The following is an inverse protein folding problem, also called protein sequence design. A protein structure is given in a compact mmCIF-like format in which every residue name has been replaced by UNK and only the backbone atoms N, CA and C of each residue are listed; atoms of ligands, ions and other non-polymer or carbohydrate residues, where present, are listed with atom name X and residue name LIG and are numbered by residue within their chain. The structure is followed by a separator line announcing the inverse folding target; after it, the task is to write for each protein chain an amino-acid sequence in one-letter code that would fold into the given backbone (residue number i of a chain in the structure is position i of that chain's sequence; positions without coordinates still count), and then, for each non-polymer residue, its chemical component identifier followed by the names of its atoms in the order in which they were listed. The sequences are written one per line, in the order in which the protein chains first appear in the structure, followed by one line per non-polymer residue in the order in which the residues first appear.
data_IF_528694635524
#
_entry.id   IF_528694635524
#
_cell.length_a   1.000
_cell.length_b   1.000
_cell.length_c   1.000
_cell.angle_alpha   90.00
_cell.angle_beta   90.00
_cell.angle_gamma   90.00
#
_symmetry.space_group_name_H-M   'P 1'
#
loop_
_entity.id
_entity.type
_entity.pdbx_description
1 polymer ?
#
# COMPACT_ATOMS: atom_id res chain seq x y z
N UNK A 1 -7.07 -4.31 -17.95
CA UNK A 1 -6.86 -3.02 -18.13
C UNK A 1 -7.54 -1.84 -17.60
N UNK A 2 -8.74 -1.96 -16.68
CA UNK A 2 -9.42 -1.13 -16.28
C UNK A 2 -8.35 -0.88 -14.84
N UNK A 3 -8.55 -2.15 -14.21
CA UNK A 3 -8.08 -1.90 -12.56
C UNK A 3 -6.60 -1.30 -12.83
N UNK A 4 -5.59 -1.44 -14.14
CA UNK A 4 -4.13 -0.92 -13.94
C UNK A 4 -4.25 0.83 -14.32
N UNK A 5 -5.44 1.10 -15.22
CA UNK A 5 -5.85 2.44 -15.61
C UNK A 5 -6.07 2.95 -14.37
N UNK A 6 -7.38 2.59 -13.96
CA UNK A 6 -8.02 3.36 -12.74
C UNK A 6 -6.80 3.47 -11.35
N UNK A 7 -6.28 2.26 -10.92
CA UNK A 7 -5.11 1.91 -9.77
C UNK A 7 -4.37 2.75 -9.60
N UNK A 8 -3.74 2.55 -10.79
CA UNK A 8 -2.24 3.43 -10.85
C UNK A 8 -1.89 4.65 -11.58
N UNK A 9 -2.72 4.58 -12.73
CA UNK A 9 -2.75 6.05 -13.69
C UNK A 9 -3.74 6.87 -13.02
N UNK A 10 -4.84 6.59 -12.69
CA UNK A 10 -6.20 7.85 -12.13
C UNK A 10 -5.54 8.22 -10.87
N UNK A 11 -4.70 7.19 -10.03
CA UNK A 11 -5.04 7.10 -8.60
C UNK A 11 -3.39 7.93 -8.40
N UNK A 12 -2.61 7.73 -9.03
CA UNK A 12 -1.57 8.29 -8.98
C UNK A 12 -1.22 9.73 -9.32
N UNK A 13 -2.01 10.01 -10.23
CA UNK A 13 -2.13 11.69 -10.75
C UNK A 13 -2.95 12.18 -9.90
N UNK A 14 -4.67 11.49 -8.69
CA UNK A 14 -4.97 12.47 -8.20
C UNK A 14 -4.19 12.69 -6.77
N UNK A 15 -3.28 12.02 -6.21
CA UNK A 15 -2.34 11.88 -5.19
C UNK A 15 -0.94 12.72 -5.22
N UNK A 16 -0.79 12.79 -6.47
CA UNK A 16 0.28 14.06 -6.94
C UNK A 16 0.13 15.47 -7.59
N UNK A 17 -0.33 15.11 -8.97
CA UNK A 17 -0.57 16.12 -9.70
C UNK A 17 -1.91 17.26 -9.78
N UNK A 18 -2.83 15.64 -9.76
CA UNK A 18 -4.40 16.65 -9.74
C UNK A 18 -4.35 18.32 -8.80
N UNK A 19 -4.93 19.41 -9.27
CA UNK A 19 -5.88 20.13 -8.77
C UNK A 19 -6.84 20.03 -7.62
N UNK A 20 -6.55 20.67 -6.66
CA UNK A 20 -7.47 20.57 -5.30
C UNK A 20 -9.10 20.04 -5.87
N UNK A 21 -9.54 21.35 -6.54
CA UNK A 21 -10.38 21.28 -6.75
C UNK A 21 -11.32 20.32 -7.76
N UNK A 22 -10.33 19.72 -8.84
CA UNK A 22 -10.95 18.88 -9.62
C UNK A 22 -11.31 17.51 -8.78
N UNK A 23 -11.19 16.82 -7.60
CA UNK A 23 -11.74 16.07 -6.94
C UNK A 23 -13.61 15.44 -6.96
N UNK A 24 -14.22 16.75 -6.93
CA UNK A 24 -15.83 16.43 -7.33
C UNK A 24 -16.12 15.57 -8.34
N UNK A 25 -15.50 16.20 -9.37
CA UNK A 25 -15.42 14.95 -10.80
C UNK A 25 -14.76 13.69 -10.60
N UNK A 26 -13.02 14.07 -10.27
CA UNK A 26 -12.50 12.87 -10.62
C UNK A 26 -13.18 11.82 -9.91
N UNK A 27 -14.03 11.56 -8.98
CA UNK A 27 -14.44 10.83 -7.77
C UNK A 27 -15.79 10.13 -8.46
N UNK A 28 -16.44 11.20 -9.02
CA UNK A 28 -17.52 10.22 -10.25
C UNK A 28 -16.68 9.48 -11.08
N UNK A 29 -15.76 9.88 -11.83
CA UNK A 29 -15.14 9.26 -13.12
C UNK A 29 -14.53 7.84 -12.61
N UNK A 30 -13.85 7.75 -11.26
CA UNK A 30 -13.36 6.85 -10.75
C UNK A 30 -14.33 5.79 -9.70
N UNK A 31 -15.59 6.35 -9.80
CA UNK A 31 -16.65 5.68 -9.57
C UNK A 31 -17.58 5.11 -10.44
N UNK A 32 -17.40 5.46 -11.69
CA UNK A 32 -17.80 5.15 -13.09
C UNK A 32 -17.02 3.63 -13.48
N UNK A 33 -15.54 4.00 -13.67
CA UNK A 33 -14.73 3.20 -13.80
C UNK A 33 -15.13 1.59 -13.39
N UNK A 34 -15.40 2.07 -12.06
CA UNK A 34 -15.32 0.80 -10.70
C UNK A 34 -16.46 -0.07 -11.23
N UNK A 35 -18.03 0.65 -11.60
CA UNK A 35 -18.64 0.40 -12.09
C UNK A 35 -18.60 -0.66 -13.29
N UNK A 36 -17.88 -0.29 -14.36
CA UNK A 36 -17.55 -1.10 -15.67
C UNK A 36 -16.75 -2.41 -15.25
N UNK A 37 -15.82 -2.07 -14.25
CA UNK A 37 -14.92 -2.99 -13.83
C UNK A 37 -15.87 -4.37 -12.98
N UNK A 38 -16.80 -3.66 -11.92
CA UNK A 38 -18.04 -4.19 -11.32
C UNK A 38 -18.82 -5.17 -12.60
N UNK A 39 -19.30 -5.22 -13.52
CA UNK A 39 -20.28 -5.08 -14.48
C UNK A 39 -19.39 -6.71 -15.27
N UNK A 40 -17.98 -6.33 -15.60
CA UNK A 40 -17.39 -7.52 -16.30
C UNK A 40 -17.08 -8.65 -15.07
N UNK A 41 -16.66 -8.19 -13.84
CA UNK A 41 -16.67 -9.28 -12.95
C UNK A 41 -17.92 -10.02 -12.60
N UNK A 42 -19.18 -9.59 -13.16
CA UNK A 42 -20.34 -10.24 -12.56
C UNK A 42 -21.22 -10.32 -13.59
N UNK A 43 -20.64 -10.61 -15.18
CA UNK A 43 -20.97 -11.12 -15.98
C UNK A 43 -21.41 -12.07 -16.18
N UNK A 44 -22.22 -12.87 -16.33
CA UNK A 44 -22.93 -14.54 -16.21
C UNK A 44 -22.03 -15.25 -17.17
N UNK A 45 -21.38 -14.65 -18.44
CA UNK A 45 -20.68 -15.33 -18.78
C UNK A 45 -19.00 -15.87 -18.23
N UNK A 46 -19.12 -14.71 -17.99
CA UNK A 46 -17.53 -15.02 -17.40
C UNK A 46 -17.28 -16.44 -16.26
N UNK A 47 -18.96 -16.22 -15.41
CA UNK A 47 -18.90 -17.00 -14.15
C UNK A 47 -19.26 -18.31 -15.52
N UNK A 48 -19.78 -18.69 -16.41
CA UNK A 48 -19.78 -19.89 -17.40
C UNK A 48 -18.56 -20.44 -17.42
N UNK A 49 -17.41 -19.67 -17.84
CA UNK A 49 -16.35 -19.50 -18.53
C UNK A 49 -15.66 -19.98 -17.53
N UNK A 50 -15.76 -19.73 -16.27
CA UNK A 50 -15.15 -20.22 -14.73
C UNK A 50 -15.26 -21.37 -14.26
N UNK A 51 -16.24 -21.86 -14.51
CA UNK A 51 -17.08 -23.06 -14.19
C UNK A 51 -16.44 -23.95 -15.31
N UNK A 52 -16.26 -23.77 -16.86
CA UNK A 52 -15.66 -24.47 -17.47
C UNK A 52 -14.42 -24.42 -17.40
N UNK A 53 -13.71 -24.10 -16.95
CA UNK A 53 -11.99 -24.41 -16.61
C UNK A 53 -11.83 -24.69 -16.00
N UNK A 54 -12.64 -24.59 -14.60
CA UNK A 54 -12.84 -25.24 -13.00
C UNK A 54 -13.39 -26.78 -13.48
N UNK A 55 -13.98 -27.41 -14.06
CA UNK A 55 -13.87 -28.70 -14.96
C UNK A 55 -13.15 -29.39 -15.90
N UNK A 56 -12.61 -28.50 -16.26
CA UNK A 56 -11.92 -29.16 -17.19
C UNK A 56 -10.18 -28.44 -16.95
N UNK A 57 -9.73 -28.59 -16.05
CA UNK A 57 -8.62 -28.38 -15.92
C UNK A 57 -7.21 -29.04 -16.24
N UNK A 58 -6.58 -28.08 -17.39
CA UNK A 58 -5.53 -28.72 -17.77
C UNK A 58 -3.93 -29.27 -17.21
N UNK A 59 -4.04 -29.48 -15.94
CA UNK A 59 -3.07 -30.18 -14.92
C UNK A 59 -1.76 -28.52 -15.37
N UNK A 60 -2.24 -27.36 -15.63
CA UNK A 60 -1.32 -26.18 -16.02
C UNK A 60 -1.19 -25.42 -14.47
N UNK A 61 -0.32 -25.37 -13.51
CA UNK A 61 -0.69 -24.30 -12.32
C UNK A 61 -0.72 -22.94 -12.96
N UNK A 62 -0.19 -22.20 -13.60
CA UNK A 62 -0.52 -20.95 -13.92
C UNK A 62 -1.40 -20.83 -14.32
N UNK A 63 -2.12 -21.46 -15.05
CA UNK A 63 -3.70 -21.53 -15.31
C UNK A 63 -5.27 -21.48 -13.93
N UNK A 64 -4.37 -22.87 -13.53
CA UNK A 64 -5.08 -22.87 -12.08
C UNK A 64 -5.05 -21.85 -11.12
N UNK A 65 -4.09 -21.27 -10.94
CA UNK A 65 -3.86 -20.16 -10.72
C UNK A 65 -4.42 -19.04 -10.71
N UNK A 66 -4.37 -18.73 -12.37
CA UNK A 66 -5.41 -17.24 -12.72
C UNK A 66 -6.65 -17.93 -12.76
N UNK A 67 -7.34 -18.72 -12.63
CA UNK A 67 -8.68 -19.07 -12.37
C UNK A 67 -8.92 -18.97 -10.88
N UNK A 68 -8.47 -19.15 -10.15
CA UNK A 68 -8.15 -19.54 -8.46
C UNK A 68 -8.53 -17.60 -8.06
N UNK A 69 -7.44 -17.05 -8.74
CA UNK A 69 -7.38 -15.75 -8.06
C UNK A 69 -8.42 -14.94 -8.35
N UNK A 70 -8.67 -15.20 -9.88
CA UNK A 70 -10.19 -14.37 -11.00
C UNK A 70 -11.32 -15.19 -10.05
N UNK A 71 -11.69 -15.94 -9.79
CA UNK A 71 -12.67 -16.15 -8.93
C UNK A 71 -12.66 -15.41 -7.75
N UNK A 72 -12.17 -15.62 -6.77
CA UNK A 72 -12.25 -14.93 -5.73
C UNK A 72 -12.49 -13.87 -5.75
N UNK A 73 -11.47 -12.62 -6.82
CA UNK A 73 -11.71 -11.25 -7.33
C UNK A 73 -12.97 -11.08 -7.73
N UNK A 74 -13.32 -11.97 -8.31
CA UNK A 74 -15.15 -12.13 -8.71
C UNK A 74 -16.07 -11.98 -7.86
N UNK A 75 -16.12 -13.25 -7.18
CA UNK A 75 -16.49 -13.24 -5.97
C UNK A 75 -17.07 -12.02 -5.13
N UNK A 76 -15.79 -11.53 -4.57
CA UNK A 76 -15.34 -10.35 -3.73
C UNK A 76 -16.39 -9.24 -3.76
N UNK A 77 -16.13 -8.88 -5.26
CA UNK A 77 -16.76 -7.44 -5.81
C UNK A 77 -18.15 -8.16 -5.87
N UNK A 78 -18.80 -9.37 -6.11
CA UNK A 78 -20.00 -9.48 -6.55
C UNK A 78 -21.06 -9.55 -5.49
N UNK A 79 -20.51 -9.93 -4.28
CA UNK A 79 -21.32 -10.19 -2.88
C UNK A 79 -21.65 -8.63 -2.84
N UNK A 80 -21.35 -7.94 -3.25
CA UNK A 80 -21.64 -6.28 -2.70
C UNK A 80 -22.59 -5.81 -4.05
N UNK A 81 -23.18 -5.21 -3.37
CA UNK A 81 -24.67 -4.68 -4.78
C UNK A 81 -23.84 -3.06 -4.87
N UNK A 82 -24.20 -3.51 -6.99
CA UNK A 82 -23.31 -2.15 -7.28
C UNK A 82 -23.29 -1.23 -6.77
N UNK A 83 -24.49 -0.73 -6.54
CA UNK A 83 -24.55 0.74 -6.20
C UNK A 83 -23.72 1.15 -4.82
N UNK A 84 -23.90 -0.13 -3.94
CA UNK A 84 -23.06 0.19 -2.87
C UNK A 84 -21.42 0.33 -2.99
N UNK A 85 -20.95 -0.57 -3.72
CA UNK A 85 -19.79 -0.38 -4.50
C UNK A 85 -19.35 0.79 -5.29
N UNK A 86 -20.13 1.10 -5.89
CA UNK A 86 -19.86 2.73 -6.60
C UNK A 86 -19.71 3.94 -5.39
N UNK A 87 -20.84 4.15 -4.67
CA UNK A 87 -20.65 4.73 -3.58
C UNK A 87 -19.29 4.69 -2.45
N UNK A 88 -19.05 3.59 -2.44
CA UNK A 88 -17.88 2.88 -1.84
C UNK A 88 -16.72 4.14 -2.56
N UNK A 89 -16.33 3.73 -3.17
CA UNK A 89 -15.22 3.94 -4.41
C UNK A 89 -15.15 5.68 -4.49
N UNK A 90 -16.49 6.51 -4.33
CA UNK A 90 -16.62 7.76 -4.50
C UNK A 90 -16.31 8.08 -2.75
N UNK A 91 -16.52 7.85 -1.97
CA UNK A 91 -16.54 7.93 -0.68
C UNK A 91 -15.14 8.14 -0.04
N UNK A 92 -14.39 6.85 -0.60
CA UNK A 92 -12.72 6.99 -0.58
C UNK A 92 -12.20 8.45 -1.23
N UNK A 93 -12.48 8.05 -2.59
CA UNK A 93 -11.82 9.43 -3.47
C UNK A 93 -11.89 10.52 -2.45
N UNK A 94 -13.06 10.45 -2.34
CA UNK A 94 -13.18 12.18 -1.63
C UNK A 94 -12.58 12.25 0.26
N UNK A 95 -12.87 10.55 1.02
CA UNK A 95 -12.72 10.65 2.29
C UNK A 95 -10.58 11.11 2.21
N UNK A 96 -10.02 10.68 0.96
CA UNK A 96 -8.33 10.55 1.30
C UNK A 96 -8.27 12.08 1.17
N UNK A 97 -8.83 12.69 0.75
CA UNK A 97 -8.34 13.86 0.00
C UNK A 97 -8.86 15.68 1.63
N UNK A 98 -10.19 14.99 1.92
CA UNK A 98 -10.40 15.21 3.46
C UNK A 98 -9.49 15.25 4.58
N UNK A 99 -8.94 13.86 4.23
CA UNK A 99 -7.93 13.70 5.22
C UNK A 99 -7.11 14.51 5.18
N UNK A 100 -6.63 14.30 4.17
CA UNK A 100 -5.09 14.96 3.43
C UNK A 100 -4.96 16.76 4.04
N UNK A 101 -6.37 17.13 3.58
CA UNK A 101 -6.08 18.50 4.26
C UNK A 101 -6.55 18.68 5.32
N UNK A 102 -7.55 17.44 6.41
CA UNK A 102 -7.32 17.10 7.86
C UNK A 102 -6.29 17.37 8.68
N UNK A 103 -5.38 16.59 7.99
CA UNK A 103 -3.63 16.28 8.65
C UNK A 103 -3.45 17.63 8.37
N UNK A 104 -3.07 18.20 7.10
CA UNK A 104 -2.54 19.41 7.27
C UNK A 104 -2.38 20.96 8.11
N UNK A 105 -4.30 20.66 8.31
CA UNK A 105 -5.10 21.65 9.58
C UNK A 105 -5.14 21.18 10.66
N UNK A 106 -4.35 19.93 10.89
CA UNK A 106 -4.54 19.05 12.29
C UNK A 106 -6.02 19.49 13.07
N UNK A 107 -6.64 19.48 12.02
CA UNK A 107 -8.35 19.09 11.98
C UNK A 107 -9.24 17.65 12.47
N UNK A 108 -8.84 17.09 13.12
CA UNK A 108 -9.33 15.66 12.74
C UNK A 108 -10.72 15.89 12.50
N UNK A 109 -11.83 16.50 13.37
CA UNK A 109 -13.26 17.25 13.13
C UNK A 109 -13.74 17.05 12.36
N UNK A 110 -12.94 17.66 10.83
CA UNK A 110 -13.43 17.60 9.55
C UNK A 110 -13.64 16.25 9.35
N UNK A 111 -12.33 15.20 9.45
CA UNK A 111 -12.56 13.95 8.71
C UNK A 111 -13.56 12.85 9.72
N UNK A 112 -14.06 12.90 10.51
CA UNK A 112 -15.02 12.11 11.11
C UNK A 112 -16.19 11.81 10.73
N UNK A 113 -16.71 12.17 10.05
CA UNK A 113 -17.93 12.28 9.58
C UNK A 113 -17.87 10.97 8.01
N UNK A 114 -16.45 11.49 7.42
CA UNK A 114 -15.95 10.39 6.49
C UNK A 114 -15.51 8.67 7.04
N UNK A 115 -14.97 8.79 8.11
CA UNK A 115 -14.49 7.80 8.62
C UNK A 115 -15.44 6.95 9.15
N UNK A 116 -16.36 7.96 9.57
CA UNK A 116 -17.67 6.96 10.01
C UNK A 116 -18.36 6.45 9.01
N UNK A 117 -18.66 6.93 7.98
CA UNK A 117 -19.23 6.57 6.45
C UNK A 117 -18.13 5.10 6.05
N UNK A 118 -16.95 4.92 6.16
CA UNK A 118 -15.83 4.19 5.92
C UNK A 118 -16.81 2.80 7.04
N UNK A 119 -16.38 3.31 7.74
CA UNK A 119 -16.68 2.22 9.15
C UNK A 119 -17.68 1.48 9.22
N UNK A 120 -19.31 2.42 8.68
CA UNK A 120 -20.52 1.89 8.27
C UNK A 120 -20.64 1.04 7.22
N UNK A 121 -19.65 1.60 6.09
CA UNK A 121 -20.25 0.86 5.02
C UNK A 121 -18.74 -0.54 5.07
N UNK A 122 -17.74 -0.66 5.21
CA UNK A 122 -17.32 -1.96 5.83
C UNK A 122 -18.21 -2.82 6.76
N UNK A 123 -18.76 -2.74 7.45
CA UNK A 123 -19.81 -3.37 8.29
C UNK A 123 -20.21 -4.37 7.85
N UNK A 124 -21.29 -3.22 6.62
CA UNK A 124 -22.38 -3.43 5.33
C UNK A 124 -21.54 -4.78 4.46
N UNK A 125 -20.76 -4.28 4.16
CA UNK A 125 -19.61 -5.20 3.65
C UNK A 125 -19.47 -6.59 3.99
N UNK A 126 -19.05 -6.73 5.41
CA UNK A 126 -18.57 -7.98 6.21
C UNK A 126 -19.94 -8.91 5.93
N UNK A 127 -20.89 -8.39 6.44
CA UNK A 127 -21.87 -8.92 5.88
C UNK A 127 -22.37 -9.57 4.59
N UNK A 128 -22.30 -8.73 4.10
CA UNK A 128 -22.35 -9.37 1.92
C UNK A 128 -21.48 -10.27 1.32
N UNK A 129 -20.09 -10.04 2.58
CA UNK A 129 -19.14 -11.28 2.04
C UNK A 129 -19.28 -12.82 3.36
N UNK A 130 -19.39 -12.66 3.75
CA UNK A 130 -20.14 -13.34 5.49
C UNK A 130 -18.96 -13.38 6.08
N UNK A 131 -18.60 -14.57 7.15
CA UNK A 131 -17.66 -14.63 8.19
C UNK A 131 -18.43 -15.69 9.19
N UNK A 132 -18.05 -16.71 9.18
CA UNK A 132 -17.94 -17.39 10.45
C UNK A 132 -17.73 -17.05 12.11
N UNK A 133 -17.44 -16.49 12.34
CA UNK A 133 -16.61 -16.09 14.02
C UNK A 133 -16.71 -14.85 13.93
N UNK A 134 -15.95 -13.91 13.24
CA UNK A 134 -15.95 -12.57 14.08
C UNK A 134 -16.13 -11.69 12.54
N UNK A 135 -16.39 -10.57 11.96
CA UNK A 135 -17.17 -9.61 11.21
C UNK A 135 -15.53 -9.05 10.51
N UNK A 136 -14.73 -8.90 11.68
CA UNK A 136 -13.33 -8.28 11.48
C UNK A 136 -12.88 -9.56 10.00
N UNK A 137 -12.98 -11.20 10.36
CA UNK A 137 -12.30 -11.99 9.69
C UNK A 137 -12.20 -11.79 7.92
N UNK A 138 -13.81 -11.19 7.89
CA UNK A 138 -14.06 -10.94 6.39
C UNK A 138 -13.32 -10.01 5.85
N UNK A 139 -13.05 -8.83 6.54
CA UNK A 139 -11.75 -7.39 5.91
C UNK A 139 -10.59 -8.78 6.14
N UNK A 140 -10.16 -9.38 7.20
CA UNK A 140 -8.78 -9.96 7.40
C UNK A 140 -8.31 -10.75 5.80
N UNK A 141 -9.44 -11.86 5.36
CA UNK A 141 -9.14 -12.52 3.96
C UNK A 141 -9.30 -11.65 3.41
N UNK A 142 -9.38 -10.49 2.82
CA UNK A 142 -9.37 -9.52 1.77
C UNK A 142 -8.09 -9.25 1.76
N UNK A 143 -6.95 -9.05 2.26
CA UNK A 143 -5.78 -8.96 2.88
C UNK A 143 -4.55 -10.08 2.63
N UNK A 144 -4.92 -10.82 3.66
CA UNK A 144 -4.25 -11.95 3.48
C UNK A 144 -5.66 -13.49 3.61
N UNK A 145 -5.57 -14.50 2.48
CA UNK A 145 -5.65 -15.36 2.46
C UNK A 145 -5.54 -16.47 4.38
N UNK A 146 -6.90 -16.90 4.44
CA UNK A 146 -6.86 -17.28 5.71
C UNK A 146 -6.48 -17.14 6.93
N UNK A 147 -6.30 -15.75 7.31
CA UNK A 147 -5.81 -14.81 8.79
C UNK A 147 -7.39 -14.22 8.99
N UNK A 148 -6.99 -14.81 10.43
CA UNK A 148 -8.09 -14.54 11.30
C UNK A 148 -7.86 -13.22 12.61
N UNK A 149 -9.23 -13.08 13.30
CA UNK A 149 -8.77 -12.65 14.31
C UNK A 149 -7.87 -13.52 15.90
N UNK A 150 -8.76 -14.99 15.42
CA UNK A 150 -7.78 -16.04 16.43
C UNK A 150 -6.26 -16.18 15.73
N UNK A 151 -6.17 -16.01 14.72
CA UNK A 151 -5.08 -16.15 14.51
C UNK A 151 -3.70 -14.69 15.07
N UNK A 152 -4.46 -13.66 15.32
CA UNK A 152 -3.76 -12.54 15.02
C UNK A 152 -3.42 -12.57 16.64
N UNK A 153 -4.95 -12.39 17.69
CA UNK A 153 -4.40 -12.95 19.06
C UNK A 153 -3.77 -14.04 19.55
N UNK A 154 -3.62 -14.95 18.95
CA UNK A 154 -2.52 -15.98 19.51
C UNK A 154 -1.23 -15.66 19.21
N UNK A 155 -0.55 -14.77 18.21
CA UNK A 155 0.43 -14.18 17.64
C UNK A 155 0.65 -13.32 18.97
N UNK A 156 -0.62 -12.38 19.18
CA UNK A 156 0.19 -11.07 19.90
C UNK A 156 0.07 -11.53 21.27
N UNK A 157 -0.54 -12.65 21.60
CA UNK A 157 -0.29 -13.26 22.99
C UNK A 157 1.15 -13.73 23.20
N UNK A 158 1.68 -14.59 22.38
CA UNK A 158 3.00 -14.06 22.37
C UNK A 158 4.18 -13.60 22.42
N UNK A 159 4.09 -12.61 21.74
CA UNK A 159 4.78 -11.26 20.92
C UNK A 159 4.67 -10.15 22.23
N UNK A 160 3.27 -10.35 22.65
CA UNK A 160 3.27 -8.74 23.54
C UNK A 160 3.46 -8.68 24.94
N UNK A 161 4.15 -9.74 26.04
CA UNK A 161 4.83 -9.90 27.18
C UNK A 161 6.59 -9.62 26.87
N UNK A 162 6.91 -10.16 26.11
CA UNK A 162 8.65 -9.80 25.43
C UNK A 162 8.74 -8.52 24.64
N UNK A 163 7.56 -8.06 24.18
CA UNK A 163 7.72 -7.25 24.32
C UNK A 163 7.38 -5.65 24.88
N UNK A 164 6.51 -5.91 26.06
CA UNK A 164 6.72 -4.86 26.78
C UNK A 164 7.74 -5.11 28.02
N UNK A 165 8.31 -6.47 27.98
CA UNK A 165 9.41 -5.70 29.16
C UNK A 165 10.70 -5.38 28.26
N UNK A 166 10.55 -5.67 27.06
CA UNK A 166 11.92 -5.12 26.45
C UNK A 166 11.63 -3.39 25.58
N UNK A 167 10.74 -2.99 25.74
CA UNK A 167 9.82 -1.31 25.88
C UNK A 167 10.53 -0.73 27.07
N UNK A 168 9.97 -1.72 28.32
CA UNK A 168 10.29 -0.70 29.96
C UNK A 168 11.94 -1.02 30.43
N UNK A 169 12.88 -2.30 29.38
CA UNK A 169 14.26 -2.01 29.24
C UNK A 169 15.08 -0.33 28.82
N UNK A 170 14.37 -0.18 27.29
CA UNK A 170 14.97 0.50 26.50
C UNK A 170 14.11 2.20 27.68
N UNK A 171 12.85 1.99 27.80
CA UNK A 171 12.42 3.43 28.63
C UNK A 171 14.15 4.00 29.81
N UNK A 172 14.14 2.47 30.66
CA UNK A 172 15.41 2.77 31.20
C UNK A 172 16.17 3.20 31.08
N UNK A 173 16.84 2.31 30.29
CA UNK A 173 18.13 2.57 29.61
C UNK A 173 17.99 4.46 29.46
N UNK A 174 17.28 5.06 28.27
CA UNK A 174 16.78 6.16 27.86
C UNK A 174 16.57 7.23 29.22
N UNK A 175 16.20 6.97 30.19
CA UNK A 175 16.39 7.94 31.30
C UNK A 175 17.35 8.00 32.05
N UNK A 176 18.35 6.93 32.12
CA UNK A 176 19.92 6.84 32.49
C UNK A 176 20.75 7.81 31.95
N UNK A 177 20.16 8.43 30.50
CA UNK A 177 21.27 9.01 29.83
C UNK A 177 22.27 8.43 29.40
N UNK A 178 22.15 6.62 29.04
CA UNK A 178 23.00 5.82 28.13
C UNK A 178 22.15 6.13 26.94
N UNK A 179 21.18 6.59 26.70
CA UNK A 179 20.48 6.38 25.15
C UNK A 179 21.55 7.75 23.97
N UNK A 180 21.76 6.59 23.15
CA UNK A 180 22.43 7.51 22.15
C UNK A 180 21.70 8.62 21.31
N UNK A 181 23.05 9.65 21.20
CA UNK A 181 22.69 10.72 21.00
C UNK A 181 21.65 11.34 19.52
N UNK A 182 20.51 10.75 19.36
CA UNK A 182 19.82 11.20 17.99
C UNK A 182 20.50 12.26 16.89
N UNK A 183 21.01 12.40 16.04
CA UNK A 183 21.51 12.60 14.70
C UNK A 183 20.77 13.76 14.35
N UNK A 184 20.74 15.43 14.79
CA UNK A 184 19.61 16.30 14.26
C UNK A 184 20.43 16.57 13.32
N UNK A 185 19.60 16.43 11.87
CA UNK A 185 19.81 17.11 10.31
C UNK A 185 19.93 18.45 10.43
N UNK A 186 18.72 18.67 11.04
CA UNK A 186 17.84 20.21 11.01
C UNK A 186 16.87 20.08 9.75
N UNK A 187 16.56 21.08 9.31
CA UNK A 187 15.34 20.94 8.53
C UNK A 187 16.20 21.29 6.82
N UNK A 188 15.94 19.81 6.23
CA UNK A 188 16.35 19.90 4.64
C UNK A 188 14.81 20.08 3.69
N UNK A 189 15.61 20.68 2.82
CA UNK A 189 14.64 21.10 1.91
C UNK A 189 14.37 20.19 0.66
N UNK A 190 13.01 20.09 0.39
CA UNK A 190 12.47 19.78 -0.55
C UNK A 190 13.81 18.84 -1.37
N UNK A 191 14.24 19.78 -2.52
CA UNK A 191 15.25 19.22 -3.55
C UNK A 191 16.30 18.55 -2.91
N UNK A 192 16.61 18.54 -1.58
CA UNK A 192 17.80 17.57 -0.88
C UNK A 192 17.28 16.47 -0.29
N UNK A 193 16.09 16.67 0.25
CA UNK A 193 15.26 15.15 0.51
C UNK A 193 15.22 14.73 -0.49
N UNK A 194 14.81 14.87 -2.07
CA UNK A 194 13.76 14.23 -3.43
C UNK A 194 15.59 13.68 -3.55
N UNK A 195 16.62 14.11 -3.47
CA UNK A 195 17.95 13.91 -4.19
C UNK A 195 18.55 12.80 -3.52
N UNK A 196 18.68 12.65 -2.29
CA UNK A 196 18.91 11.28 -1.01
C UNK A 196 17.77 10.38 -1.46
N UNK A 197 16.26 11.07 -1.81
CA UNK A 197 15.23 9.28 -1.77
C UNK A 197 15.42 8.35 -3.37
N UNK A 198 16.27 9.41 -4.42
CA UNK A 198 16.68 9.13 -5.88
C UNK A 198 18.19 8.47 -5.51
N UNK A 199 19.05 8.84 -5.04
CA UNK A 199 20.21 8.29 -4.11
C UNK A 199 19.76 6.73 -3.86
N UNK A 200 18.77 6.42 -2.77
CA UNK A 200 19.12 5.34 -1.75
C UNK A 200 18.10 4.08 -3.00
N UNK A 201 17.18 5.07 -3.86
CA UNK A 201 16.51 4.03 -4.52
C UNK A 201 17.53 3.12 -5.34
N UNK A 202 18.47 4.05 -6.16
CA UNK A 202 19.70 3.86 -6.99
C UNK A 202 20.94 2.59 -6.25
N UNK A 203 20.65 3.14 -5.25
CA UNK A 203 21.77 2.12 -4.18
C UNK A 203 21.08 1.12 -3.82
N UNK A 204 19.96 0.64 -4.07
CA UNK A 204 19.37 -0.50 -3.50
C UNK A 204 18.72 -1.02 -4.85
N UNK A 205 19.12 -0.54 -6.15
CA UNK A 205 18.63 -1.33 -7.05
C UNK A 205 17.23 -1.30 -7.66
N UNK A 206 16.47 -0.01 -7.96
CA UNK A 206 15.51 0.42 -8.02
C UNK A 206 15.95 1.08 -9.58
N UNK A 207 15.02 0.26 -10.38
CA UNK A 207 15.41 1.14 -12.13
C UNK A 207 14.81 2.09 -12.23
N UNK A 208 14.83 3.66 -12.75
CA UNK A 208 14.81 4.37 -12.96
C UNK A 208 13.94 4.65 -14.31
N UNK A 209 14.53 3.91 -15.56
CA UNK A 209 14.15 3.45 -16.63
C UNK A 209 12.54 2.70 -16.68
N UNK A 210 12.25 1.68 -15.83
CA UNK A 210 11.13 0.96 -15.34
C UNK A 210 10.37 2.30 -14.14
N UNK A 211 10.51 3.32 -13.54
CA UNK A 211 9.70 4.00 -12.74
C UNK A 211 10.61 5.15 -12.27
N UNK A 212 9.83 5.71 -11.62
CA UNK A 212 9.94 6.79 -11.12
C UNK A 212 9.18 7.37 -9.06
N UNK A 213 10.24 8.17 -8.60
CA UNK A 213 9.56 9.50 -7.15
C UNK A 213 8.83 10.12 -7.44
N UNK A 214 8.04 10.63 -6.86
CA UNK A 214 6.99 11.69 -6.77
C UNK A 214 6.82 11.87 -5.90
N UNK A 215 6.16 13.43 -4.90
CA UNK A 215 5.62 14.10 -3.76
C UNK A 215 4.62 13.82 -3.64
N UNK A 216 3.41 13.14 -2.30
CA UNK A 216 2.45 13.13 -2.30
C UNK A 216 2.07 13.16 -0.88
N UNK A 217 0.74 12.85 -0.38
CA UNK A 217 0.26 13.44 1.12
C UNK A 217 0.52 11.87 1.94
N UNK A 218 0.89 10.72 1.64
CA UNK A 218 1.10 9.60 1.83
C UNK A 218 2.10 8.72 1.25
N UNK A 219 3.29 8.14 2.07
CA UNK A 219 4.21 6.68 0.98
C UNK A 219 3.20 5.67 0.67
N UNK A 220 3.43 5.63 -0.44
CA UNK A 220 2.81 4.36 -1.30
C UNK A 220 3.22 3.99 -2.25
N UNK A 221 3.04 3.22 -3.30
CA UNK A 221 3.61 2.66 -4.66
C UNK A 221 2.26 2.16 -4.84
N UNK A 222 2.77 2.41 -6.41
CA UNK A 222 1.62 2.25 -7.75
C UNK A 222 2.16 1.37 -8.59
N UNK A 223 1.90 0.25 -8.95
CA UNK A 223 2.68 -0.60 -10.15
C UNK A 223 1.43 -0.37 -11.37
N UNK A 224 1.93 -0.27 -12.88
CA UNK A 224 0.84 -0.65 -13.84
C UNK A 224 1.66 -1.78 -14.40
N UNK A 225 2.71 -2.09 -14.57
CA UNK A 225 3.74 -2.94 -15.18
C UNK A 225 4.95 -2.98 -14.09
N UNK A 226 5.92 -4.16 -14.16
CA UNK A 226 6.90 -4.02 -14.22
C UNK A 226 7.94 -2.92 -14.84
N UNK A 227 7.19 -2.46 -15.78
CA UNK A 227 8.11 -1.06 -16.36
C UNK A 227 7.79 -0.12 -15.66
N UNK A 228 6.44 -0.08 -15.40
CA UNK A 228 6.08 1.41 -14.76
C UNK A 228 5.38 1.29 -13.36
N UNK A 229 5.92 1.66 -12.58
CA UNK A 229 6.59 1.76 -11.20
C UNK A 229 6.65 2.65 -10.80
N UNK A 230 6.01 3.39 -9.69
CA UNK A 230 5.76 4.63 -9.42
C UNK A 230 5.88 5.05 -8.16
N UNK A 231 7.00 5.09 -7.19
CA UNK A 231 6.85 5.60 -5.83
C UNK A 231 6.13 6.72 -5.35
N UNK A 232 5.71 6.81 -4.40
CA UNK A 232 5.15 8.07 -3.90
C UNK A 232 5.96 8.32 -2.23
N UNK A 233 5.82 9.12 -2.06
CA UNK A 233 6.42 9.72 -0.52
C UNK A 233 6.63 10.84 0.24
N UNK A 234 5.96 11.08 1.02
CA UNK A 234 5.99 12.42 1.48
C UNK A 234 6.58 13.22 1.99
N UNK A 235 6.89 14.60 1.61
CA UNK A 235 7.55 15.38 2.00
C UNK A 235 7.29 16.27 3.73
N UNK A 236 8.15 16.14 4.37
CA UNK A 236 8.04 16.97 5.59
C UNK A 236 9.67 17.70 5.83
N UNK A 237 9.60 18.82 6.24
CA UNK A 237 11.01 19.37 6.14
C UNK A 237 11.55 19.32 7.69
N UNK A 238 11.03 18.96 8.64
CA UNK A 238 12.08 18.89 10.25
C UNK A 238 11.72 17.34 10.14
N UNK A 239 10.98 16.22 9.44
CA UNK A 239 11.14 15.02 9.47
C UNK A 239 11.87 14.04 8.00
N UNK A 240 13.37 14.05 8.06
CA UNK A 240 14.33 13.49 7.03
C UNK A 240 14.20 12.57 7.08
N UNK A 241 14.21 12.31 8.63
CA UNK A 241 14.40 10.41 9.24
C UNK A 241 13.24 9.38 8.65
N UNK A 242 11.70 10.08 8.82
CA UNK A 242 10.70 9.81 8.15
C UNK A 242 10.81 9.31 6.68
N UNK A 243 11.12 10.29 6.45
CA UNK A 243 11.16 10.32 4.54
C UNK A 243 12.00 9.49 4.14
N UNK A 244 13.60 9.30 5.03
CA UNK A 244 14.29 8.33 4.52
C UNK A 244 13.50 7.10 4.74
N UNK A 245 13.12 6.42 5.90
CA UNK A 245 12.29 5.21 6.22
C UNK A 245 11.33 4.89 5.08
N UNK A 246 11.00 5.71 4.52
CA UNK A 246 9.51 5.87 3.95
C UNK A 246 10.12 5.39 2.34
N UNK A 247 10.99 6.19 2.05
CA UNK A 247 11.41 5.55 0.43
C UNK A 247 12.11 4.33 0.44
N UNK A 248 12.84 3.92 2.03
CA UNK A 248 13.36 2.44 1.94
C UNK A 248 12.11 1.44 1.70
N UNK A 249 11.16 1.53 2.82
CA UNK A 249 9.74 0.67 2.87
C UNK A 249 9.14 0.74 1.19
N UNK A 250 8.89 1.47 0.31
CA UNK A 250 8.14 2.06 -0.99
C UNK A 250 9.10 1.50 -1.83
N UNK A 251 10.69 2.15 -1.84
CA UNK A 251 11.61 1.32 -2.75
C UNK A 251 11.51 0.18 -2.68
N UNK A 252 11.38 -1.20 -2.02
CA UNK A 252 11.77 -2.25 -1.52
C UNK A 252 10.62 -3.00 -1.89
N UNK A 253 9.03 -2.31 -1.62
CA UNK A 253 8.26 -2.56 -2.75
C UNK A 253 8.21 -2.18 -3.96
N UNK A 254 8.77 -1.31 -4.40
CA UNK A 254 8.83 -0.99 -5.66
C UNK A 254 9.84 -1.79 -6.92
N UNK A 255 11.00 -2.21 -5.89
CA UNK A 255 11.81 -3.42 -6.30
C UNK A 255 11.24 -5.00 -6.93
N UNK A 256 10.48 -5.21 -5.57
CA UNK A 256 9.21 -6.49 -5.76
C UNK A 256 8.34 -6.59 -7.18
N UNK A 257 7.99 -5.00 -7.40
CA UNK A 257 6.60 -4.66 -8.46
C UNK A 257 7.82 -5.42 -9.94
N UNK A 258 8.55 -4.24 -10.02
CA UNK A 258 9.77 -4.42 -11.26
C UNK A 258 10.57 -6.04 -11.54
N UNK A 259 10.36 -6.69 -10.62
CA UNK A 259 10.95 -8.20 -10.70
C UNK A 259 10.07 -9.26 -11.13
N UNK A 260 9.29 -8.99 -10.78
CA UNK A 260 7.55 -9.69 -11.68
C UNK A 260 7.99 -10.18 -12.78
N UNK A 261 7.76 -11.23 -13.17
CA UNK A 261 8.20 -12.02 -14.62
C UNK A 261 6.75 -11.16 -15.37
N UNK A 262 7.57 -10.79 -16.71
CA UNK A 262 6.95 -9.85 -18.09
C UNK A 262 5.79 -11.15 -18.60
N UNK A 263 6.23 -12.28 -18.36
CA UNK A 263 5.39 -13.57 -18.69
C UNK A 263 3.48 -13.12 -17.86
N UNK A 264 3.93 -12.86 -17.05
CA UNK A 264 2.55 -12.27 -16.03
C UNK A 264 1.72 -11.13 -16.33
N UNK A 265 2.24 -10.58 -17.37
CA UNK A 265 1.71 -9.29 -17.47
C UNK A 265 0.48 -9.39 -18.68
N UNK A 266 -0.92 -8.91 -17.84
CA UNK A 266 -2.05 -9.56 -18.24
C UNK A 266 -2.60 -10.38 -17.85
N UNK A 267 -2.55 -10.86 -16.74
CA UNK A 267 -3.19 -11.41 -15.97
C UNK A 267 -3.01 -11.00 -14.36
N UNK A 268 -4.07 -11.71 -13.35
CA UNK A 268 -4.48 -11.51 -12.45
C UNK A 268 -2.99 -11.66 -11.42
N UNK A 269 -1.82 -12.42 -12.22
CA UNK A 269 -0.78 -12.88 -11.04
C UNK A 269 0.35 -12.19 -11.23
N UNK A 270 0.35 -11.35 -12.08
CA UNK A 270 1.08 -10.02 -12.24
C UNK A 270 1.15 -8.72 -10.60
N UNK A 271 0.12 -9.72 -10.08
CA UNK A 271 -0.47 -8.64 -8.71
C UNK A 271 0.65 -9.61 -7.94
N UNK A 272 0.98 -8.74 -6.80
CA UNK A 272 1.12 -9.14 -5.59
C UNK A 272 0.61 -10.52 -4.85
N UNK A 273 1.25 -11.34 -4.60
CA UNK A 273 0.09 -12.57 -3.75
C UNK A 273 -0.90 -12.27 -2.94
N UNK A 274 -0.27 -11.52 -1.97
CA UNK A 274 -0.50 -10.85 -0.59
C UNK A 274 -0.14 -9.60 -0.10
N UNK A 275 -1.09 -9.00 0.51
CA UNK A 275 -0.68 -7.60 1.11
C UNK A 275 0.48 -7.83 1.76
N UNK A 276 0.55 -9.03 3.18
CA UNK A 276 1.22 -9.22 4.01
C UNK A 276 2.90 -9.62 3.11
N UNK A 277 2.73 -10.00 1.97
CA UNK A 277 4.12 -10.73 0.77
C UNK A 277 4.71 -9.40 0.95
N UNK A 278 3.59 -8.05 0.47
CA UNK A 278 4.72 -6.87 -0.19
C UNK A 278 4.67 -5.79 0.78
N UNK A 279 3.93 -6.07 2.04
CA UNK A 279 4.72 -5.25 3.75
C UNK A 279 5.91 -5.96 4.31
N UNK A 280 5.94 -7.13 4.00
CA UNK A 280 7.05 -8.04 4.27
C UNK A 280 8.28 -7.54 3.99
N UNK A 281 8.03 -7.33 2.27
CA UNK A 281 9.23 -7.02 1.42
C UNK A 281 9.85 -5.29 1.80
N UNK A 282 8.63 -4.26 1.79
CA UNK A 282 8.86 -3.12 2.18
C UNK A 282 9.61 -3.34 4.07
N UNK A 283 9.19 -3.88 5.02
CA UNK A 283 9.70 -3.83 6.37
C UNK A 283 11.53 -4.49 6.02
N UNK A 284 11.50 -5.54 5.25
CA UNK A 284 13.08 -6.26 4.81
C UNK A 284 13.77 -4.79 4.49
N UNK A 285 13.64 -4.19 3.96
CA UNK A 285 14.36 -2.59 3.80
C UNK A 285 14.71 -1.81 4.45
N UNK A 286 13.45 -1.59 5.05
CA UNK A 286 12.83 -0.48 6.26
C UNK A 286 13.71 -1.01 7.27
N UNK A 287 13.73 -2.29 7.78
CA UNK A 287 13.85 -2.54 9.51
C UNK A 287 15.12 -3.06 9.38
N UNK A 288 15.16 -4.08 8.84
CA UNK A 288 16.73 -5.01 8.27
C UNK A 288 17.51 -4.19 7.56
N UNK A 289 17.45 -3.87 6.40
CA UNK A 289 18.36 -3.43 5.68
C UNK A 289 18.95 -1.61 6.62
N UNK A 290 17.84 -0.80 6.40
CA UNK A 290 17.80 0.24 6.53
C UNK A 290 18.12 0.48 7.78
N UNK A 291 18.03 -0.15 8.90
CA UNK A 291 18.86 -0.12 10.19
C UNK A 291 20.22 -0.53 10.39
N UNK A 292 20.48 -0.99 9.46
CA UNK A 292 22.00 -1.93 9.58
C UNK A 292 22.65 -1.29 9.41
N UNK A 293 24.00 -1.29 10.27
CA UNK A 293 25.28 -0.36 10.19
C UNK A 293 25.78 -0.69 8.78
N UNK A 294 25.75 -1.56 8.33
CA UNK A 294 26.51 -1.83 7.02
C UNK A 294 25.75 -1.12 5.31
N UNK A 295 23.96 -1.01 5.86
CA UNK A 295 23.64 0.06 4.70
C UNK A 295 23.93 1.63 4.93
N UNK A 296 24.35 2.01 5.92
CA UNK A 296 24.68 3.59 6.09
C UNK A 296 25.92 3.39 6.10
N UNK A 297 27.23 2.49 6.56
CA UNK A 297 28.32 2.57 5.51
C UNK A 297 28.27 3.04 4.33
N UNK A 298 27.68 2.15 3.58
CA UNK A 298 27.23 1.87 1.93
C UNK A 298 26.88 3.04 1.38
N UNK A 299 26.07 4.21 1.79
CA UNK A 299 25.99 5.33 1.94
C UNK A 299 26.18 5.90 1.60
N UNK A 300 26.99 6.18 3.03
CA UNK A 300 27.61 7.48 3.46
C UNK A 300 28.52 8.61 2.32
N UNK A 301 28.99 8.20 1.95
CA UNK A 301 29.77 9.00 0.92
C UNK A 301 28.98 10.02 0.36
N UNK A 302 28.07 8.87 -0.42
CA UNK A 302 27.00 10.25 -1.51
C UNK A 302 26.28 10.57 -0.79
N UNK A 303 25.30 10.23 0.86
CA UNK A 303 24.72 10.80 1.37
C UNK A 303 25.23 12.21 1.98
N UNK A 304 26.49 12.43 2.38
CA UNK A 304 26.94 13.70 2.64
C UNK A 304 27.56 14.33 1.53
N UNK A 305 27.73 13.82 0.33
CA UNK A 305 27.75 14.88 -1.34
C UNK A 305 26.56 15.61 -1.22
N UNK A 306 25.31 15.35 -0.80
CA UNK A 306 24.16 15.90 -1.01
C UNK A 306 24.06 16.82 0.02
N UNK A 307 24.52 16.03 1.43
CA UNK A 307 24.24 17.01 2.86
C UNK A 307 25.54 16.59 3.48
N UNK A 308 25.77 17.93 3.28
CA UNK A 308 27.71 18.11 4.06
C UNK A 308 27.60 18.43 5.50
N UNK A 309 26.48 18.76 5.65
CA UNK A 309 26.18 19.09 7.45
C UNK A 309 25.82 17.51 8.18
N UNK A 310 25.70 16.50 7.52
CA UNK A 310 25.49 15.56 8.62
C UNK A 310 27.39 14.90 9.10
#
# INVERSE_FOLDING_TARGET
YYKYTTNSLIYWDKITYMPKNAIGYRSKVMSFLAGEQYRLLSDSRFHKLAAYFKDNRKNDFLTDAMIKKLLVSAESVRAIPEAEYQRYVELIAVSEQVWAEAKEKQDLQSFLPYLKQIFDTFRDFTRYWGYEKEPYDALLERYVEGLTVEIIDSMTAEIKPPLIALLGRVEEKNRSGDAPKRIAVGPVSREKQQAVWEMILKKIGFDFDSGRVDIGSHPTILASSPDDVRVVNSFAEDDFWGGIFNILHCGGRGIYQQSISKELMGTLLAEVPSFAVEEAIGRLYENIIGKSEGFWQYIYEPLVEILPQL
#
